data_IF_707893792191
#
_entry.id   IF_707893792191
#
_cell.length_a   1.000
_cell.length_b   1.000
_cell.length_c   1.000
_cell.angle_alpha   90.00
_cell.angle_beta   90.00
_cell.angle_gamma   90.00
#
_symmetry.space_group_name_H-M   'P 1'
#
loop_
_entity.id
_entity.type
_entity.pdbx_description
1 polymer ?
#
# COMPACT_ATOMS: atom_id res chain seq x y z
N UNK A 1 -11.79 -4.26 19.81
CA UNK A 1 -11.07 -4.25 18.66
C UNK A 1 -10.38 -3.21 18.19
N UNK A 2 -8.89 -2.95 18.11
CA UNK A 2 -8.38 -1.95 17.83
C UNK A 2 -8.70 -1.84 16.47
N UNK A 3 -9.52 -1.14 15.20
CA UNK A 3 -9.56 -1.35 13.94
C UNK A 3 -8.03 -1.50 13.21
N UNK A 4 -8.19 -2.26 11.90
CA UNK A 4 -6.72 -2.33 11.09
C UNK A 4 -7.00 -1.69 9.90
N UNK A 5 -6.12 -1.30 9.16
CA UNK A 5 -6.04 -0.84 8.11
C UNK A 5 -4.91 -0.86 7.19
N UNK A 6 -4.87 -1.89 6.47
CA UNK A 6 -3.87 -2.34 5.83
C UNK A 6 -3.93 -1.47 4.52
N UNK A 7 -2.98 -1.22 4.00
CA UNK A 7 -2.45 -0.22 2.94
C UNK A 7 -1.61 -0.56 1.98
N UNK A 8 -1.44 -0.06 0.76
CA UNK A 8 -0.82 -0.28 -0.12
C UNK A 8 -1.21 1.39 -1.10
N UNK A 9 -0.10 1.75 -2.04
CA UNK A 9 0.01 2.33 -2.73
C UNK A 9 1.02 1.95 -4.06
N UNK A 10 -0.19 3.00 -5.11
CA UNK A 10 0.41 2.44 -6.62
C UNK A 10 1.22 4.05 -6.87
N UNK A 11 2.23 4.54 -7.89
CA UNK A 11 2.81 5.35 -7.85
C UNK A 11 3.36 5.78 -9.17
N UNK A 12 3.74 6.75 -9.44
CA UNK A 12 3.50 7.22 -11.15
C UNK A 12 4.91 8.27 -11.03
N UNK A 13 5.79 8.74 -11.93
CA UNK A 13 6.85 9.61 -11.49
C UNK A 13 6.04 10.84 -11.78
N UNK A 14 6.83 11.87 -10.44
CA UNK A 14 6.31 13.41 -10.44
C UNK A 14 7.20 13.82 -11.28
N UNK A 15 6.14 14.24 -12.62
CA UNK A 15 6.32 14.67 -13.77
C UNK A 15 7.33 15.95 -13.30
N UNK A 16 5.96 17.00 -12.64
CA UNK A 16 6.03 17.97 -12.39
C UNK A 16 6.98 18.40 -11.64
N UNK A 17 7.21 17.72 -10.77
CA UNK A 17 9.00 18.12 -9.36
C UNK A 17 9.86 17.74 -10.58
N UNK A 18 9.76 16.80 -11.34
CA UNK A 18 11.36 16.61 -12.08
C UNK A 18 11.09 17.76 -13.04
N UNK A 19 10.49 18.27 -13.87
CA UNK A 19 10.63 19.67 -14.70
C UNK A 19 11.07 20.83 -13.39
N UNK A 20 10.53 20.82 -12.36
CA UNK A 20 11.22 22.12 -11.80
C UNK A 20 12.63 21.46 -10.89
N UNK A 21 13.09 20.46 -10.46
CA UNK A 21 14.17 19.96 -10.35
C UNK A 21 15.37 20.15 -11.39
N UNK A 22 15.02 19.84 -12.22
CA UNK A 22 15.76 19.40 -13.61
C UNK A 22 16.36 20.82 -14.63
N UNK A 23 15.09 21.63 -14.94
CA UNK A 23 14.80 22.63 -15.53
C UNK A 23 14.35 22.37 -16.74
N UNK A 24 13.89 21.33 -16.64
CA UNK A 24 13.11 20.97 -17.67
C UNK A 24 11.77 22.28 -18.45
N UNK A 25 11.86 22.25 -20.02
CA UNK A 25 10.78 23.30 -20.48
C UNK A 25 9.87 22.57 -20.29
N UNK A 26 8.44 23.69 -20.69
CA UNK A 26 7.12 23.34 -20.34
C UNK A 26 7.07 22.75 -21.35
N UNK A 27 7.63 22.93 -22.66
CA UNK A 27 7.14 22.92 -23.62
C UNK A 27 7.75 21.03 -24.00
N UNK A 28 8.34 20.33 -22.97
CA UNK A 28 8.76 18.71 -23.57
C UNK A 28 7.94 18.22 -23.01
N UNK A 29 7.32 16.84 -23.25
CA UNK A 29 6.47 16.06 -22.94
C UNK A 29 6.68 15.44 -21.97
N UNK A 30 5.78 15.23 -20.91
CA UNK A 30 5.57 14.71 -19.95
C UNK A 30 5.74 13.00 -19.83
N UNK A 31 6.20 12.60 -21.03
CA UNK A 31 6.56 10.89 -21.39
C UNK A 31 8.02 11.18 -21.34
N UNK A 32 8.43 12.28 -22.43
CA UNK A 32 10.23 12.43 -22.49
C UNK A 32 10.37 13.35 -21.04
N UNK A 33 10.01 13.76 -20.26
CA UNK A 33 10.36 13.86 -18.90
C UNK A 33 10.64 12.38 -17.97
N UNK A 34 9.75 12.04 -17.72
CA UNK A 34 10.03 10.92 -17.40
C UNK A 34 10.95 9.30 -17.60
N UNK A 35 10.80 9.68 -18.90
CA UNK A 35 12.06 8.54 -19.82
C UNK A 35 13.86 9.15 -19.41
N UNK A 36 13.93 10.68 -19.41
CA UNK A 36 14.61 11.13 -19.56
C UNK A 36 15.02 10.92 -17.73
N UNK A 37 14.76 10.85 -16.61
CA UNK A 37 14.26 10.73 -15.42
C UNK A 37 14.89 9.34 -15.48
N UNK A 38 13.89 8.38 -15.49
CA UNK A 38 14.16 6.78 -15.61
C UNK A 38 15.86 6.63 -16.26
N UNK A 39 16.34 6.93 -17.69
CA UNK A 39 17.99 7.11 -18.02
C UNK A 39 18.40 7.14 -16.97
N UNK A 40 18.52 8.59 -16.64
CA UNK A 40 19.36 9.30 -15.69
C UNK A 40 19.47 8.36 -14.33
N UNK A 41 18.58 7.47 -13.92
CA UNK A 41 18.84 6.82 -12.83
C UNK A 41 19.06 5.48 -13.06
N UNK A 42 18.69 4.71 -14.13
CA UNK A 42 19.25 3.58 -14.74
C UNK A 42 20.91 4.03 -14.82
N UNK A 43 21.38 4.62 -15.59
CA UNK A 43 22.91 5.11 -15.57
C UNK A 43 23.53 5.33 -14.11
N UNK A 44 22.98 5.74 -13.22
CA UNK A 44 23.53 6.16 -11.99
C UNK A 44 23.61 4.76 -10.83
N UNK A 45 22.61 4.11 -11.14
CA UNK A 45 22.19 3.00 -10.19
C UNK A 45 21.92 1.10 -10.75
N UNK A 46 21.64 1.31 -11.99
CA UNK A 46 21.59 0.16 -12.43
C UNK A 46 19.98 -0.12 -12.20
N UNK A 47 19.22 1.00 -12.34
CA UNK A 47 17.59 0.67 -12.06
C UNK A 47 16.70 1.93 -12.45
N UNK A 48 16.10 2.01 -12.58
CA UNK A 48 14.76 3.37 -13.04
C UNK A 48 14.11 3.08 -11.96
N UNK A 49 14.50 2.47 -10.83
CA UNK A 49 13.44 2.96 -9.64
C UNK A 49 13.72 4.56 -9.07
N UNK A 50 12.99 5.07 -9.11
CA UNK A 50 12.96 6.53 -8.95
C UNK A 50 13.39 6.86 -7.61
N UNK A 51 13.84 7.97 -6.58
CA UNK A 51 14.21 8.43 -5.44
C UNK A 51 12.50 8.55 -4.79
N UNK A 52 11.99 8.17 -3.83
CA UNK A 52 10.62 8.35 -3.05
C UNK A 52 10.09 9.71 -2.95
N UNK A 53 11.13 10.87 -3.18
CA UNK A 53 10.24 12.66 -2.96
C UNK A 53 9.89 12.50 -4.69
N UNK A 54 10.50 11.80 -5.43
CA UNK A 54 9.98 12.05 -7.20
C UNK A 54 8.83 11.14 -7.71
N UNK A 55 8.08 10.34 -6.47
CA UNK A 55 7.35 9.81 -6.72
C UNK A 55 6.01 10.61 -6.81
N UNK A 56 4.94 10.21 -7.33
CA UNK A 56 3.38 10.80 -7.30
C UNK A 56 2.37 9.62 -7.04
N UNK A 57 1.67 9.68 -5.95
CA UNK A 57 0.85 8.57 -5.82
C UNK A 57 -0.61 8.95 -6.89
N UNK A 58 -0.64 7.30 -7.41
CA UNK A 58 -1.80 6.78 -8.81
C UNK A 58 -2.71 6.39 -8.06
N UNK A 59 -3.04 6.12 -6.80
CA UNK A 59 -3.77 5.17 -5.99
C UNK A 59 -3.25 4.97 -4.72
N UNK A 60 -4.29 4.63 -3.95
CA UNK A 60 -4.21 4.02 -2.47
C UNK A 60 -5.32 3.00 -2.06
N UNK A 61 -5.35 2.22 -2.19
CA UNK A 61 -5.93 1.01 -1.44
C UNK A 61 -5.91 0.86 0.13
N UNK A 62 -6.93 0.49 0.50
CA UNK A 62 -6.79 -0.17 1.38
C UNK A 62 -8.03 -1.05 1.88
N UNK A 63 -7.97 -2.45 2.74
CA UNK A 63 -8.64 -2.85 3.80
C UNK A 63 -8.42 -2.10 4.73
N UNK A 64 -9.89 -2.01 5.08
CA UNK A 64 -10.58 -1.61 6.71
C UNK A 64 -11.31 -2.74 7.45
N UNK A 65 -10.59 -3.34 8.55
CA UNK A 65 -11.49 -4.37 9.41
C UNK A 65 -11.50 -3.86 11.54
N UNK A 66 -13.04 -3.41 11.10
CA UNK A 66 -13.44 -3.38 12.36
C UNK A 66 -15.14 -4.27 12.84
N UNK A 67 -14.71 -3.36 14.03
CA UNK A 67 -16.40 -4.53 14.95
C UNK A 67 -17.60 -4.50 13.72
N UNK A 68 -17.49 -3.88 13.04
CA UNK A 68 -18.64 -3.81 11.78
C UNK A 68 -18.22 -4.70 10.34
N UNK A 69 -17.14 -5.04 10.15
CA UNK A 69 -16.65 -5.75 9.39
C UNK A 69 -15.40 -6.14 8.76
N UNK A 70 -15.14 -6.08 7.37
CA UNK A 70 -13.96 -6.61 6.04
C UNK A 70 -14.83 -5.14 5.40
N UNK A 71 -14.26 -4.37 4.83
CA UNK A 71 -14.14 -3.67 3.68
C UNK A 71 -13.02 -3.50 2.68
N UNK A 72 -12.88 -3.56 1.33
CA UNK A 72 -11.81 -3.02 0.81
C UNK A 72 -12.19 -1.89 -0.23
N UNK A 73 -11.65 -1.07 -0.68
CA UNK A 73 -11.61 -0.16 -1.66
C UNK A 73 -10.50 0.68 -1.58
N UNK A 74 -10.21 1.37 -2.72
CA UNK A 74 -9.14 2.52 -2.79
C UNK A 74 -9.58 3.68 -3.15
N UNK A 75 -9.18 4.59 -2.10
CA UNK A 75 -9.36 6.01 -1.99
C UNK A 75 -10.38 7.33 -2.91
N UNK A 76 -10.39 7.88 -3.10
CA UNK A 76 -11.28 8.90 -3.98
C UNK A 76 -11.81 8.18 -5.18
N UNK A 77 -11.97 8.77 -6.05
CA UNK A 77 -12.14 8.45 -7.29
C UNK A 77 -11.10 8.25 -8.34
N UNK A 78 -11.10 7.93 -9.68
CA UNK A 78 -10.04 8.21 -10.88
C UNK A 78 -10.43 9.60 -11.37
N UNK A 79 -11.24 10.58 -10.78
CA UNK A 79 -10.89 11.59 -11.32
C UNK A 79 -10.79 12.82 -10.09
N UNK A 80 -10.33 12.04 -9.23
CA UNK A 80 -9.43 12.73 -7.86
C UNK A 80 -8.20 13.12 -7.90
N UNK A 81 -7.79 14.28 -7.70
CA UNK A 81 -6.14 14.79 -7.22
C UNK A 81 -5.57 13.94 -6.57
N UNK A 82 -4.19 13.56 -6.15
CA UNK A 82 -3.37 12.94 -5.81
C UNK A 82 -4.00 13.78 -3.74
N UNK A 83 -3.54 14.88 -3.72
CA UNK A 83 -3.77 15.95 -2.78
C UNK A 83 -4.90 15.29 -1.76
N UNK A 84 -5.98 14.94 -2.39
CA UNK A 84 -6.88 14.35 -1.93
C UNK A 84 -7.18 12.74 -1.56
N UNK A 85 -6.17 11.68 -2.16
CA UNK A 85 -5.87 10.70 -1.47
C UNK A 85 -5.39 10.92 -0.17
N UNK A 86 -3.91 11.25 -0.18
CA UNK A 86 -2.93 11.59 0.56
C UNK A 86 -3.26 12.21 1.98
N UNK A 87 -4.90 13.54 1.80
CA UNK A 87 -5.65 13.55 2.86
C UNK A 87 -6.63 12.97 3.43
N UNK A 88 -7.30 11.99 2.27
CA UNK A 88 -7.98 10.75 2.91
C UNK A 88 -7.40 9.82 3.42
N UNK A 89 -6.19 9.30 3.41
CA UNK A 89 -5.41 8.50 3.64
C UNK A 89 -5.06 8.74 5.81
N UNK A 90 -5.04 9.83 5.97
CA UNK A 90 -4.40 10.21 7.06
C UNK A 90 -5.40 11.06 7.85
N UNK A 91 -6.50 11.26 7.41
CA UNK A 91 -7.61 11.50 7.80
C UNK A 91 -8.47 10.50 8.44
N UNK A 92 -8.05 9.07 7.68
CA UNK A 92 -8.53 8.47 8.45
C UNK A 92 -7.48 7.61 9.53
N UNK A 93 -6.44 7.70 9.74
CA UNK A 93 -5.32 7.55 10.81
C UNK A 93 -6.02 8.20 12.02
N UNK A 94 -6.04 9.76 11.81
CA UNK A 94 -6.23 10.75 12.35
C UNK A 94 -8.00 10.18 13.21
N UNK A 95 -8.96 9.69 12.40
CA UNK A 95 -10.35 9.46 12.80
C UNK A 95 -10.66 8.26 13.73
N UNK A 96 -9.37 7.17 13.46
CA UNK A 96 -9.69 5.82 13.89
C UNK A 96 -8.95 5.34 14.70
N UNK A 97 -7.30 6.17 14.87
CA UNK A 97 -6.03 5.73 15.22
C UNK A 97 -5.95 4.12 15.42
N UNK A 98 -6.35 3.43 14.11
CA UNK A 98 -6.08 1.99 13.33
C UNK A 98 -4.49 1.84 13.75
N UNK A 99 -4.62 -0.02 13.81
CA UNK A 99 -3.39 -0.57 13.95
C UNK A 99 -2.60 -0.43 11.89
N UNK A 100 -2.01 -0.05 11.77
CA UNK A 100 -1.43 0.40 10.25
C UNK A 100 -1.35 -1.02 9.67
N UNK A 101 -0.77 -1.71 8.68
CA UNK A 101 -0.50 -2.71 8.53
C UNK A 101 -0.04 -2.75 6.78
N UNK A 102 0.97 -3.10 6.13
CA UNK A 102 2.16 -3.21 4.89
C UNK A 102 2.63 -3.93 4.89
N UNK A 103 2.84 -4.33 3.31
CA UNK A 103 3.87 -5.29 2.69
C UNK A 103 5.00 -4.03 2.07
N UNK A 104 6.00 -4.03 2.81
CA UNK A 104 6.88 -3.09 2.39
C UNK A 104 6.76 -1.26 2.80
N UNK A 105 5.61 -1.08 3.46
CA UNK A 105 5.25 0.43 3.48
C UNK A 105 6.32 0.87 4.34
N UNK A 106 7.29 0.67 5.16
CA UNK A 106 8.40 1.46 5.67
C UNK A 106 9.16 1.78 4.68
N UNK A 107 9.32 0.63 3.94
CA UNK A 107 10.62 0.69 3.13
C UNK A 107 10.24 1.86 2.06
N UNK A 108 8.95 1.94 1.24
CA UNK A 108 8.37 2.78 0.30
C UNK A 108 7.52 3.51 0.50
N UNK A 109 6.01 2.93 0.79
CA UNK A 109 4.91 3.63 0.85
C UNK A 109 4.45 4.70 1.91
N UNK A 110 5.00 4.92 2.79
CA UNK A 110 4.99 6.08 4.19
C UNK A 110 5.94 6.53 4.04
N UNK A 111 7.04 6.80 3.40
CA UNK A 111 8.00 7.50 2.85
C UNK A 111 7.76 8.45 1.77
N UNK A 112 7.10 8.00 0.73
CA UNK A 112 6.42 8.55 0.18
C UNK A 112 5.28 9.68 0.30
N UNK A 113 4.33 8.84 0.83
CA UNK A 113 3.38 9.65 1.48
C UNK A 113 3.49 10.67 2.48
N UNK A 114 4.91 10.40 3.46
CA UNK A 114 5.50 12.00 3.72
C UNK A 114 5.74 13.13 2.86
N UNK A 115 6.73 12.64 2.46
CA UNK A 115 6.81 13.29 0.62
C UNK A 115 5.29 14.30 0.27
N UNK A 116 4.77 13.12 -0.04
CA UNK A 116 3.65 13.79 -0.32
C UNK A 116 2.57 14.57 0.26
N UNK A 117 2.23 14.89 1.44
CA UNK A 117 1.80 15.04 2.57
C UNK A 117 2.73 16.44 2.62
N UNK A 118 3.75 16.46 2.88
CA UNK A 118 4.53 17.81 3.12
C UNK A 118 4.55 18.85 1.41
N UNK A 119 4.35 18.42 0.55
CA UNK A 119 4.00 18.60 -1.18
C UNK A 119 2.75 19.29 -1.03
N UNK A 120 1.53 18.72 -0.64
CA UNK A 120 0.18 19.21 -0.69
C UNK A 120 -0.38 19.61 0.56
N UNK A 121 0.49 19.97 1.69
CA UNK A 121 0.01 20.61 3.12
C UNK A 121 -0.82 19.89 3.89
N UNK A 122 -0.72 18.89 3.83
CA UNK A 122 -1.62 17.74 4.21
C UNK A 122 -1.26 17.77 6.24
N UNK A 123 -2.30 17.84 6.85
CA UNK A 123 -1.77 17.73 8.04
C UNK A 123 -1.71 16.01 9.04
N UNK A 124 -1.50 15.41 9.54
CA UNK A 124 -1.55 14.09 9.89
C UNK A 124 -0.83 14.06 11.43
N UNK A 125 -1.80 14.73 12.47
CA UNK A 125 -1.11 14.98 13.54
C UNK A 125 -1.31 13.74 14.25
N UNK A 126 -2.34 12.87 14.00
CA UNK A 126 -2.36 11.73 15.15
C UNK A 126 -1.48 10.58 14.71
N UNK A 127 -1.02 10.52 13.34
CA UNK A 127 0.26 10.08 12.75
C UNK A 127 1.18 9.86 13.24
N UNK A 128 2.02 11.16 13.94
CA UNK A 128 3.17 12.18 13.89
C UNK A 128 3.56 12.13 15.67
N UNK A 129 1.86 11.97 16.18
CA UNK A 129 2.35 11.70 17.35
C UNK A 129 3.14 10.58 17.74
N UNK A 130 4.11 11.26 19.34
CA UNK A 130 5.51 10.00 19.48
C UNK A 130 5.75 10.17 20.82
N UNK A 131 4.42 11.18 21.44
CA UNK A 131 4.41 10.59 23.25
C UNK A 131 4.44 12.45 23.55
N UNK A 132 4.12 13.56 22.51
CA UNK A 132 4.50 15.01 22.87
C UNK A 132 2.67 15.32 23.72
N UNK A 133 1.63 14.72 23.10
CA UNK A 133 0.65 15.19 23.34
C UNK A 133 -0.24 14.38 23.90
N UNK A 134 -0.13 12.96 23.70
CA UNK A 134 -0.43 11.76 23.86
C UNK A 134 0.88 10.81 24.53
N UNK A 135 0.38 10.95 25.69
CA UNK A 135 1.99 9.79 26.49
C UNK A 135 2.08 8.30 25.87
N UNK A 136 0.87 7.55 25.62
CA UNK A 136 0.68 6.52 25.64
C UNK A 136 1.23 6.21 23.48
N UNK A 137 1.91 7.17 22.83
CA UNK A 137 2.42 6.82 21.81
C UNK A 137 3.55 6.88 22.33
N UNK A 138 4.28 7.33 23.10
CA UNK A 138 6.00 6.88 23.56
C UNK A 138 5.98 5.62 23.32
N UNK A 139 5.04 4.60 23.58
CA UNK A 139 5.53 3.26 24.06
C UNK A 139 5.15 2.52 22.46
N UNK A 140 4.40 3.26 21.47
CA UNK A 140 3.59 2.72 20.93
C UNK A 140 3.23 3.63 20.03
N UNK A 141 3.97 3.91 18.57
CA UNK A 141 3.52 5.02 17.90
C UNK A 141 3.59 4.89 16.09
N UNK A 142 3.48 5.35 15.10
CA UNK A 142 3.18 4.67 13.61
C UNK A 142 4.86 4.93 12.91
N UNK A 143 6.22 5.83 13.45
CA UNK A 143 6.90 6.02 13.50
C UNK A 143 8.05 5.66 13.95
N UNK A 144 8.01 4.90 15.00
CA UNK A 144 9.12 4.02 15.58
C UNK A 144 9.54 2.37 15.10
N UNK A 145 9.92 2.02 14.36
CA UNK A 145 10.01 0.59 13.53
C UNK A 145 9.83 -0.36 13.98
N UNK A 146 10.18 -0.34 15.45
CA UNK A 146 9.82 -1.73 16.51
C UNK A 146 8.70 -1.92 17.21
N UNK A 147 7.84 -0.74 16.72
CA UNK A 147 6.00 -0.65 17.59
C UNK A 147 5.33 -1.36 16.67
N UNK A 148 4.28 -2.16 17.26
CA UNK A 148 3.37 -2.56 16.66
C UNK A 148 1.88 -1.90 15.91
N UNK A 149 2.15 -0.26 16.18
CA UNK A 149 0.99 0.43 15.64
C UNK A 149 1.30 0.85 14.59
N UNK A 150 2.08 0.83 13.29
CA UNK A 150 2.59 0.03 12.42
C UNK A 150 3.13 -1.07 12.25
N UNK A 151 2.71 -1.63 11.31
CA UNK A 151 2.97 -3.48 11.32
C UNK A 151 3.94 -3.03 10.20
N UNK A 152 4.71 -3.14 9.98
CA UNK A 152 5.44 -4.04 8.45
C UNK A 152 5.77 -4.88 8.36
N UNK A 153 4.89 -5.86 7.53
CA UNK A 153 4.88 -7.52 7.70
C UNK A 153 6.52 -7.73 6.78
N UNK A 154 6.62 -7.54 5.81
CA UNK A 154 7.79 -7.47 5.37
C UNK A 154 9.19 -6.83 6.17
N UNK A 155 9.18 -5.70 6.91
CA UNK A 155 10.55 -5.30 7.38
C UNK A 155 10.72 -6.38 8.50
N UNK A 156 9.55 -6.38 9.59
CA UNK A 156 9.25 -7.70 10.64
C UNK A 156 9.46 -8.91 10.26
N UNK A 157 9.09 -9.87 9.39
CA UNK A 157 9.17 -11.08 9.40
C UNK A 157 10.94 -11.50 8.20
N UNK A 158 11.55 -11.00 7.73
CA UNK A 158 12.72 -9.87 7.00
C UNK A 158 13.79 -10.15 8.37
N UNK A 159 13.25 -10.00 9.70
CA UNK A 159 14.19 -9.56 11.10
C UNK A 159 14.96 -8.14 10.71
N UNK A 160 14.28 -7.44 10.14
CA UNK A 160 14.80 -5.96 9.69
C UNK A 160 15.80 -5.80 8.95
N UNK A 161 15.98 -7.03 8.07
CA UNK A 161 17.47 -7.00 7.04
C UNK A 161 16.68 -7.56 5.51
N UNK A 162 17.21 -6.44 4.87
CA UNK A 162 16.72 -6.28 3.63
C UNK A 162 17.39 -7.85 2.63
N UNK A 163 18.47 -8.54 3.05
CA UNK A 163 18.56 -9.31 2.25
C UNK A 163 17.61 -10.47 2.43
N UNK A 164 16.90 -10.61 3.58
CA UNK A 164 15.50 -11.80 4.03
C UNK A 164 14.23 -10.95 3.53
N UNK A 165 14.40 -9.89 2.91
CA UNK A 165 13.23 -9.06 2.48
C UNK A 165 12.37 -10.33 0.89
N UNK A 166 10.91 -10.92 1.35
CA UNK A 166 10.05 -11.86 0.25
C UNK A 166 9.42 -10.72 -0.63
N UNK A 167 9.15 -10.75 -1.71
CA UNK A 167 7.83 -10.64 -2.53
C UNK A 167 6.54 -11.15 -2.02
N UNK A 168 5.82 -10.15 -1.73
CA UNK A 168 4.57 -9.79 -1.32
C UNK A 168 3.78 -11.62 -2.43
N UNK A 169 3.70 -11.41 -3.42
CA UNK A 169 3.10 -11.85 -4.33
C UNK A 169 3.79 -13.62 -3.97
N UNK A 170 4.90 -13.87 -3.80
CA UNK A 170 5.27 -15.61 -3.88
C UNK A 170 5.17 -16.26 -2.33
N UNK A 171 5.34 -14.94 -1.52
CA UNK A 171 4.74 -15.72 0.07
C UNK A 171 3.45 -15.88 0.27
N UNK A 172 2.21 -15.02 -1.03
CA UNK A 172 0.85 -15.68 -0.17
C UNK A 172 0.45 -16.69 -1.25
N UNK A 173 1.64 -16.73 -2.47
CA UNK A 173 1.25 -17.98 -3.24
C UNK A 173 1.91 -19.26 -2.48
N UNK A 174 2.64 -18.56 -1.56
CA UNK A 174 3.33 -20.55 -0.51
C UNK A 174 2.05 -20.64 0.00
N UNK A 175 1.49 -19.82 1.02
CA UNK A 175 0.62 -19.50 1.60
C UNK A 175 -0.57 -20.23 1.64
N UNK A 176 -0.71 -20.13 0.18
CA UNK A 176 -2.03 -20.61 -0.34
C UNK A 176 -3.31 -19.39 -0.73
N UNK A 177 -2.61 -18.26 -1.22
CA UNK A 177 -3.62 -17.51 -1.37
C UNK A 177 -3.49 -17.00 -2.92
N UNK A 178 -4.31 -15.89 -3.75
CA UNK A 178 -3.90 -15.45 -4.83
C UNK A 178 -2.50 -15.29 -5.58
N UNK A 179 -1.62 -14.41 -4.31
CA UNK A 179 -1.23 -13.53 -4.84
C UNK A 179 -1.44 -12.67 -5.99
N UNK A 180 -0.15 -11.89 -6.58
CA UNK A 180 -0.49 -10.72 -7.48
C UNK A 180 -1.28 -11.48 -9.13
N UNK A 181 -2.25 -10.70 -9.43
CA UNK A 181 -3.17 -10.95 -10.62
C UNK A 181 -2.68 -10.20 -11.94
N UNK A 182 -2.05 -10.59 -12.78
CA UNK A 182 -1.64 -9.95 -14.30
C UNK A 182 -1.12 -8.34 -14.24
N UNK A 183 -0.74 -7.51 -13.27
CA UNK A 183 -0.19 -6.37 -13.41
C UNK A 183 0.93 -6.56 -12.47
N UNK A 184 2.34 -5.92 -12.99
CA UNK A 184 3.30 -6.06 -12.48
C UNK A 184 3.92 -4.31 -12.10
N UNK A 185 4.09 -3.74 -11.18
CA UNK A 185 4.61 -2.25 -10.63
C UNK A 185 5.01 -1.78 -11.67
N UNK A 186 5.86 -2.59 -12.48
CA UNK A 186 7.14 -2.04 -13.41
C UNK A 186 5.90 -1.24 -15.03
N UNK A 187 4.44 -1.86 -14.97
CA UNK A 187 3.68 -0.99 -15.71
C UNK A 187 2.93 -0.45 -15.54
N UNK A 188 2.55 0.40 -13.96
CA UNK A 188 1.89 1.67 -13.81
C UNK A 188 2.09 2.43 -14.50
N UNK A 189 3.04 3.06 -14.61
CA UNK A 189 3.71 4.07 -15.54
C UNK A 189 3.01 4.01 -16.85
N UNK A 190 2.97 2.74 -17.87
CA UNK A 190 2.66 2.56 -19.07
C UNK A 190 0.83 2.77 -18.98
N UNK A 191 0.05 1.91 -18.10
CA UNK A 191 -0.70 2.25 -17.92
C UNK A 191 -1.97 3.27 -17.54
N UNK A 192 -0.78 4.13 -16.59
CA UNK A 192 -1.43 5.55 -16.82
C UNK A 192 -1.39 6.06 -17.57
N UNK A 193 -0.18 6.34 -18.18
CA UNK A 193 -0.13 6.96 -19.59
C UNK A 193 -1.29 6.64 -20.75
N UNK A 194 -1.80 5.32 -20.97
CA UNK A 194 -2.51 5.07 -21.49
C UNK A 194 -4.17 5.49 -20.54
N UNK A 195 -4.05 5.56 -19.83
CA UNK A 195 -5.23 6.32 -19.25
C UNK A 195 -6.07 5.44 -18.20
N UNK A 196 -5.50 3.83 -17.78
CA UNK A 196 -5.94 2.58 -17.16
C UNK A 196 -6.43 2.99 -15.34
N UNK A 197 -6.12 4.27 -15.18
CA UNK A 197 -6.17 4.27 -13.88
C UNK A 197 -7.04 3.42 -13.29
N UNK A 198 -7.89 3.08 -13.11
CA UNK A 198 -8.77 1.98 -12.39
C UNK A 198 -8.20 0.58 -12.43
N UNK A 199 -7.43 0.03 -13.66
CA UNK A 199 -6.94 -1.11 -13.65
C UNK A 199 -6.03 -0.85 -12.69
N UNK A 200 -4.94 0.12 -11.84
CA UNK A 200 -4.37 0.45 -11.39
C UNK A 200 -4.60 0.15 -10.11
N UNK A 201 -6.10 0.63 -9.93
CA UNK A 201 -6.84 0.82 -8.42
C UNK A 201 -7.09 -0.70 -7.86
N UNK A 202 -7.78 -1.39 -9.45
CA UNK A 202 -8.00 -3.00 -9.04
C UNK A 202 -7.18 -3.53 -8.75
N UNK A 203 -5.91 -3.53 -9.40
CA UNK A 203 -4.34 -4.32 -8.64
C UNK A 203 -3.80 -3.79 -7.37
N UNK A 204 -4.22 -2.48 -7.27
CA UNK A 204 -3.68 -2.40 -6.00
C UNK A 204 -4.54 -2.48 -4.62
N UNK A 205 -5.91 -2.88 -4.69
CA UNK A 205 -7.39 -3.15 -4.29
C UNK A 205 -6.95 -4.83 -3.99
N UNK A 206 -6.11 -5.52 -4.83
CA UNK A 206 -6.02 -7.31 -4.44
C UNK A 206 -4.43 -7.51 -3.93
N UNK A 207 -3.44 -5.96 -3.60
CA UNK A 207 -2.50 -6.22 -2.79
C UNK A 207 -2.40 -6.04 -1.55
N UNK A 208 -3.38 -4.96 -1.19
CA UNK A 208 -4.32 -4.92 0.23
C UNK A 208 -4.93 -5.88 0.53
N UNK A 209 -5.80 -6.80 -0.05
CA UNK A 209 -6.26 -8.11 0.13
C UNK A 209 -5.08 -9.06 0.67
N UNK A 210 -4.54 -9.42 -0.29
CA UNK A 210 -3.31 -10.66 -0.15
C UNK A 210 -2.14 -9.27 1.22
N UNK A 211 -2.07 -8.45 1.17
CA UNK A 211 -1.54 -8.09 2.35
C UNK A 211 -2.23 -8.26 3.86
N UNK A 212 -3.51 -8.26 3.90
CA UNK A 212 -4.37 -8.63 4.55
C UNK A 212 -4.66 -10.22 5.35
N UNK A 213 -4.60 -10.99 4.34
CA UNK A 213 -4.68 -12.40 4.57
C UNK A 213 -3.36 -12.94 4.89
N UNK A 214 -2.28 -12.68 4.74
CA UNK A 214 -0.65 -12.36 5.23
C UNK A 214 -0.71 -11.98 6.52
N UNK A 215 -1.19 -10.67 6.50
CA UNK A 215 -1.95 -10.18 8.11
C UNK A 215 -2.09 -11.37 9.43
N UNK A 216 -3.24 -12.07 8.57
CA UNK A 216 -4.18 -13.18 9.23
C UNK A 216 -3.24 -14.77 9.63
N UNK A 217 -2.55 -14.73 8.41
CA UNK A 217 -1.51 -16.07 8.86
C UNK A 217 -0.54 -15.41 9.41
N UNK A 218 -0.12 -14.50 9.44
CA UNK A 218 0.97 -14.01 10.48
C UNK A 218 0.29 -14.34 12.10
N UNK A 219 -0.73 -13.55 12.06
CA UNK A 219 -1.62 -13.87 13.67
C UNK A 219 -1.62 -15.12 13.79
N UNK A 220 -1.87 -15.99 13.33
CA UNK A 220 -2.07 -17.65 13.31
C UNK A 220 -0.58 -17.96 13.96
N UNK A 221 0.35 -17.97 12.95
CA UNK A 221 1.74 -18.11 13.13
C UNK A 221 2.02 -17.36 14.65
N UNK A 222 1.82 -16.69 15.05
CA UNK A 222 2.33 -15.95 16.39
C UNK A 222 1.16 -16.57 17.67
N UNK A 223 0.51 -16.95 17.26
CA UNK A 223 -1.44 -17.62 18.19
C UNK A 223 -1.89 -16.66 18.60
N UNK A 224 -1.63 -15.33 17.86
CA UNK A 224 -3.02 -14.14 18.13
C UNK A 224 -4.53 -14.67 17.46
N UNK A 225 -4.16 -15.21 16.42
CA UNK A 225 -5.79 -15.97 16.34
C UNK A 225 -5.76 -18.04 16.57
N UNK A 226 -6.85 -18.60 16.80
CA UNK A 226 -6.94 -19.63 16.94
C UNK A 226 -7.10 -20.23 15.54
N UNK A 227 -6.75 -21.25 15.03
CA UNK A 227 -7.57 -21.81 13.54
C UNK A 227 -9.13 -21.47 13.34
N UNK A 228 -9.93 -21.66 14.36
CA UNK A 228 -11.16 -21.42 14.53
C UNK A 228 -11.13 -19.66 13.61
N UNK A 229 -10.65 -18.60 13.84
CA UNK A 229 -10.90 -17.61 13.53
C UNK A 229 -10.12 -17.12 12.74
N UNK A 230 -8.88 -17.98 12.23
CA UNK A 230 -8.10 -17.65 11.33
C UNK A 230 -9.12 -18.10 10.09
N UNK A 231 -9.53 -19.11 10.06
CA UNK A 231 -10.47 -19.69 9.09
C UNK A 231 -12.06 -18.83 8.95
N UNK A 232 -12.43 -18.63 10.00
CA UNK A 232 -13.75 -17.73 10.28
C UNK A 232 -13.51 -16.00 9.12
N UNK A 233 -12.14 -15.58 9.54
CA UNK A 233 -11.70 -14.59 8.99
C UNK A 233 -11.36 -14.64 7.66
N UNK A 234 -10.91 -15.73 6.98
CA UNK A 234 -10.98 -16.45 5.40
C UNK A 234 -12.33 -16.01 4.93
N UNK A 235 -13.23 -16.55 5.37
CA UNK A 235 -14.20 -16.94 5.13
C UNK A 235 -15.59 -15.86 4.89
N UNK A 236 -15.08 -14.80 5.53
CA UNK A 236 -15.61 -13.39 5.92
C UNK A 236 -14.77 -12.60 4.50
N UNK A 237 -13.45 -13.11 4.35
CA UNK A 237 -13.27 -12.05 3.01
C UNK A 237 -13.56 -12.78 1.83
N UNK A 238 -13.78 -13.73 1.77
CA UNK A 238 -14.40 -14.61 1.02
C UNK A 238 -15.93 -14.11 0.29
N UNK A 239 -16.95 -14.04 1.25
CA UNK A 239 -17.95 -13.59 1.38
C UNK A 239 -17.98 -12.15 1.00
N UNK A 240 -17.26 -11.40 1.67
CA UNK A 240 -17.34 -9.75 0.99
C UNK A 240 -16.85 -9.41 -0.45
N UNK A 241 -15.81 -10.42 -0.67
CA UNK A 241 -15.36 -9.62 -1.92
C UNK A 241 -16.36 -10.71 -3.17
N UNK A 242 -17.08 -11.46 -2.84
CA UNK A 242 -17.83 -12.08 -3.78
C UNK A 242 -19.31 -11.22 -3.95
N UNK A 243 -19.17 -10.46 -2.90
CA UNK A 243 -20.41 -9.26 -3.24
C UNK A 243 -19.68 -8.01 -3.80
N UNK A 244 -18.56 -7.58 -4.14
CA UNK A 244 -18.28 -6.78 -4.73
C UNK A 244 -18.61 -6.84 -6.40
N UNK A 245 -18.51 -5.85 -7.13
CA UNK A 245 -18.73 -5.72 -8.49
C UNK A 245 -16.97 -5.70 -9.20
N UNK A 246 -17.02 -6.25 -10.16
CA UNK A 246 -15.60 -5.70 -10.68
C UNK A 246 -14.80 -7.36 -11.17
N UNK A 247 -13.89 -7.17 -12.70
CA UNK A 247 -13.99 -8.75 -13.07
C UNK A 247 -12.59 -8.80 -12.54
N UNK A 248 -11.68 -7.92 -11.82
CA UNK A 248 -10.63 -8.49 -10.74
C UNK A 248 -10.81 -9.10 -9.78
N UNK A 249 -11.96 -9.24 -8.73
CA UNK A 249 -12.29 -9.90 -7.47
C UNK A 249 -12.64 -11.14 -8.11
N UNK A 250 -13.57 -11.28 -9.68
CA UNK A 250 -14.03 -13.09 -10.24
C UNK A 250 -12.64 -13.33 -10.33
N UNK A 251 -11.59 -13.16 -10.55
CA UNK A 251 -10.59 -13.56 -11.08
C UNK A 251 -9.53 -14.07 -10.03
N UNK A 252 -9.71 -13.28 -8.72
CA UNK A 252 -9.18 -13.29 -7.59
C UNK A 252 -10.06 -14.47 -6.59
N UNK A 253 -10.97 -14.35 -6.98
CA UNK A 253 -11.73 -15.56 -6.04
C UNK A 253 -11.64 -16.88 -6.92
N UNK A 254 -11.54 -16.83 -8.19
CA UNK A 254 -11.03 -17.68 -9.07
C UNK A 254 -9.70 -18.41 -8.55
N UNK A 255 -8.80 -17.41 -8.64
CA UNK A 255 -7.37 -18.04 -8.13
C UNK A 255 -7.82 -18.16 -6.99
N UNK A 256 -8.04 -18.21 -5.62
CA UNK A 256 -7.96 -18.13 -4.55
C UNK A 256 -8.17 -19.85 -4.31
N UNK A 257 -7.04 -20.72 -4.16
CA UNK A 257 -7.70 -22.28 -3.75
C UNK A 257 -7.99 -22.01 -2.34
N UNK A 258 -8.89 -23.64 -1.88
CA UNK A 258 -8.78 -23.73 -0.60
C UNK A 258 -7.26 -23.83 -0.04
N UNK A 259 -6.66 -23.58 1.31
CA UNK A 259 -5.25 -23.65 1.39
C UNK A 259 -5.13 -24.31 2.25
N UNK A 260 -5.73 -26.16 2.26
CA UNK A 260 -5.85 -26.72 2.53
C UNK A 260 -6.81 -28.10 1.89
N UNK A 261 -6.58 -28.36 0.85
CA UNK A 261 -7.06 -29.61 0.27
C UNK A 261 -4.96 -30.16 -0.13
#
# INVERSE_FOLDING_TARGET
MIPILVFDIETIPDVHGLRLLQGHPESMLDADVAAAAFAARRERTGSDFLQHHLHKVAAISCVFRDREGFRVKSLGSTHDEESKLVHAFFRTIDRYTPQLVSWNGTGFDLPVLHYRAMVSGVTASRYWEMGDDDRDFKWNNYISRYHMRHLDLMDLLAMYTGRANAPLDELAKLCGFPGKLGVDGSQVWTLYQEGRLQEIRDYCETDVVNTYLMYCRFQLMRGSMTRDEYNSELSLVRAHLAELDGPHWKQYLDAWRDPLA
#
